data_IF_798409947455
#
_entry.id   IF_798409947455
#
_cell.length_a   1.000
_cell.length_b   1.000
_cell.length_c   1.000
_cell.angle_alpha   90.00
_cell.angle_beta   90.00
_cell.angle_gamma   90.00
#
_symmetry.space_group_name_H-M   'P 1'
#
loop_
_entity.id
_entity.type
_entity.pdbx_description
1 polymer ?
#
# COMPACT_ATOMS: atom_id res chain seq x y z
N UNK A 1 -13.74 3.20 -13.85
CA UNK A 1 -13.36 4.62 -14.56
C UNK A 1 -11.91 4.75 -14.15
N UNK A 2 -11.65 5.07 -15.13
CA UNK A 2 -9.69 5.17 -15.00
C UNK A 2 -10.00 6.41 -15.89
N UNK A 3 -10.32 7.42 -16.06
CA UNK A 3 -10.09 8.83 -16.34
C UNK A 3 -11.13 9.43 -16.22
N UNK A 4 -10.75 10.68 -15.27
CA UNK A 4 -11.61 11.61 -15.20
C UNK A 4 -12.83 12.32 -15.91
N UNK A 5 -13.99 11.93 -15.95
CA UNK A 5 -15.25 12.69 -16.55
C UNK A 5 -14.85 13.76 -16.61
N UNK A 6 -15.54 14.58 -18.13
CA UNK A 6 -15.44 16.04 -18.17
C UNK A 6 -16.59 16.79 -17.66
N UNK A 7 -18.26 16.44 -17.27
CA UNK A 7 -19.30 15.89 -17.25
C UNK A 7 -19.69 16.06 -15.57
N UNK A 8 -19.13 16.15 -14.63
CA UNK A 8 -19.67 15.53 -13.51
C UNK A 8 -17.88 15.92 -12.42
N UNK A 9 -18.48 16.12 -10.57
CA UNK A 9 -17.58 15.89 -10.36
C UNK A 9 -17.31 14.59 -9.22
N UNK A 10 -16.03 14.52 -9.14
CA UNK A 10 -15.67 13.10 -9.29
C UNK A 10 -14.98 12.74 -7.86
N UNK A 11 -14.68 11.77 -6.65
CA UNK A 11 -13.51 11.39 -6.05
C UNK A 11 -12.30 10.68 -6.86
N UNK A 12 -11.60 11.50 -7.19
CA UNK A 12 -10.36 11.12 -8.20
C UNK A 12 -9.47 10.07 -7.29
N UNK A 13 -9.39 10.22 -5.75
CA UNK A 13 -8.76 9.20 -5.07
C UNK A 13 -8.61 7.42 -5.25
N UNK A 14 -7.83 7.12 -6.01
CA UNK A 14 -7.36 5.60 -6.14
C UNK A 14 -8.35 5.07 -5.25
N UNK A 15 -9.02 3.52 -5.84
CA UNK A 15 -9.79 2.99 -5.15
C UNK A 15 -9.92 1.51 -6.13
N UNK A 16 -10.05 0.51 -4.93
CA UNK A 16 -10.17 -0.89 -6.22
C UNK A 16 -12.02 -1.36 -5.30
N UNK A 17 -13.07 -1.57 -6.20
CA UNK A 17 -14.16 -2.16 -5.56
C UNK A 17 -14.41 -3.45 -6.49
N UNK A 18 -15.35 -4.05 -4.92
CA UNK A 18 -15.56 -5.70 -5.32
C UNK A 18 -17.14 -4.86 -5.10
N UNK A 19 -18.34 -4.93 -6.25
CA UNK A 19 -19.09 -4.63 -6.25
C UNK A 19 -20.45 -6.03 -5.96
N UNK A 20 -20.42 -6.77 -6.72
CA UNK A 20 -21.20 -7.77 -6.05
C UNK A 20 -20.69 -8.92 -5.09
N UNK A 21 -19.34 -8.70 -4.58
CA UNK A 21 -18.89 -9.88 -3.76
C UNK A 21 -18.60 -11.23 -4.84
N UNK A 22 -18.26 -11.29 -5.85
CA UNK A 22 -18.02 -12.57 -7.31
C UNK A 22 -17.49 -12.40 -7.89
N UNK A 23 -17.46 -11.23 -9.00
CA UNK A 23 -17.35 -10.98 -9.91
C UNK A 23 -16.55 -9.62 -10.89
N UNK A 24 -17.76 -8.46 -10.25
CA UNK A 24 -17.86 -7.00 -10.58
C UNK A 24 -16.59 -6.58 -9.79
N UNK A 25 -15.47 -6.66 -9.90
CA UNK A 25 -14.09 -5.84 -9.88
C UNK A 25 -14.45 -4.48 -10.62
N UNK A 26 -14.04 -3.57 -9.86
CA UNK A 26 -13.68 -1.91 -10.76
C UNK A 26 -12.60 -1.56 -9.50
N UNK A 27 -12.16 -0.87 -10.69
CA UNK A 27 -10.82 0.71 -9.93
C UNK A 27 -11.58 1.73 -10.55
N UNK A 28 -11.97 3.00 -9.61
CA UNK A 28 -11.98 4.17 -9.89
C UNK A 28 -10.51 4.98 -9.15
N UNK A 29 -10.00 5.22 -10.09
CA UNK A 29 -8.75 6.47 -10.48
C UNK A 29 -8.94 7.67 -11.93
N UNK A 30 -8.43 8.68 -11.08
CA UNK A 30 -8.04 9.63 -12.52
C UNK A 30 -6.72 9.45 -12.92
N UNK A 31 -6.99 9.13 -13.84
CA UNK A 31 -5.08 7.92 -13.86
C UNK A 31 -4.45 9.46 -14.91
N UNK A 32 -3.38 10.21 -14.87
CA UNK A 32 -2.22 10.89 -15.61
C UNK A 32 -1.21 9.26 -15.92
N UNK A 33 -0.50 10.17 -16.74
CA UNK A 33 0.34 9.16 -17.72
C UNK A 33 1.94 9.59 -17.10
N UNK A 34 2.00 9.03 -16.23
CA UNK A 34 3.23 8.95 -15.26
C UNK A 34 3.83 7.37 -14.93
N UNK A 35 4.92 7.59 -14.07
CA UNK A 35 5.11 6.35 -13.67
C UNK A 35 4.88 6.10 -12.48
N UNK A 36 4.57 6.77 -11.62
CA UNK A 36 3.75 6.93 -10.49
C UNK A 36 2.37 6.46 -10.37
N UNK A 37 1.37 7.06 -11.39
CA UNK A 37 0.10 6.79 -11.57
C UNK A 37 0.40 4.78 -11.95
N UNK A 38 1.16 4.61 -13.12
CA UNK A 38 1.70 2.81 -13.25
C UNK A 38 1.88 2.47 -12.23
N UNK A 39 2.30 2.61 -10.95
CA UNK A 39 2.71 1.92 -10.13
C UNK A 39 1.39 2.29 -8.95
N UNK A 40 0.84 3.10 -9.40
CA UNK A 40 -0.61 3.13 -8.43
C UNK A 40 -1.60 2.14 -8.80
N UNK A 41 -1.90 1.99 -10.85
CA UNK A 41 -2.74 0.99 -10.86
C UNK A 41 -2.26 -0.33 -10.44
N UNK A 42 -0.34 -0.64 -10.38
CA UNK A 42 -0.29 -2.36 -10.25
C UNK A 42 -0.91 -2.57 -8.52
N UNK A 43 -0.78 -1.66 -7.92
CA UNK A 43 -1.30 -1.44 -6.31
C UNK A 43 -2.60 -1.93 -6.20
N UNK A 44 -3.79 -0.86 -7.34
CA UNK A 44 -5.12 -1.12 -7.09
C UNK A 44 -5.39 -2.39 -7.65
N UNK A 45 -4.72 -2.44 -8.69
CA UNK A 45 -5.22 -4.18 -9.27
C UNK A 45 -4.56 -5.45 -8.52
N UNK A 46 -3.62 -5.27 -6.82
CA UNK A 46 -3.38 -6.02 -6.15
C UNK A 46 -4.67 -6.37 -5.51
N UNK A 47 -5.84 -5.31 -4.85
CA UNK A 47 -6.48 -4.84 -4.10
C UNK A 47 -7.49 -5.88 -5.01
N UNK A 48 -7.88 -6.03 -5.88
CA UNK A 48 -9.08 -6.52 -7.14
C UNK A 48 -8.20 -8.00 -7.40
N UNK A 49 -7.10 -8.56 -7.44
CA UNK A 49 -6.45 -10.09 -7.80
C UNK A 49 -6.55 -10.67 -6.01
N UNK A 50 -6.80 -9.56 -4.82
CA UNK A 50 -7.17 -10.34 -3.23
C UNK A 50 -8.20 -10.87 -3.39
N UNK A 51 -9.50 -9.73 -3.86
CA UNK A 51 -10.96 -9.89 -3.94
C UNK A 51 -11.59 -10.97 -4.70
N UNK A 52 -10.85 -11.30 -6.19
CA UNK A 52 -10.94 -12.37 -6.58
C UNK A 52 -10.50 -13.93 -6.21
N UNK A 53 -9.27 -13.77 -5.33
CA UNK A 53 -9.28 -15.23 -4.85
C UNK A 53 -9.96 -15.50 -3.66
N UNK A 54 -10.76 -14.70 -2.77
CA UNK A 54 -11.60 -15.07 -1.78
C UNK A 54 -12.82 -14.37 -2.16
N UNK A 55 -13.40 -14.72 -3.37
CA UNK A 55 -14.42 -14.67 -3.18
C UNK A 55 -15.24 -16.11 -3.78
N UNK A 56 -14.83 -17.25 -3.36
CA UNK A 56 -14.94 -18.19 -3.41
C UNK A 56 -15.37 -18.74 -1.45
N UNK A 57 -14.39 -17.72 -0.99
CA UNK A 57 -14.96 -18.03 1.21
C UNK A 57 -16.68 -17.77 1.42
N UNK A 58 -16.69 -18.19 2.40
CA UNK A 58 -17.48 -17.94 2.62
C UNK A 58 -17.69 -16.20 3.12
N UNK A 59 -19.16 -15.73 3.05
CA UNK A 59 -19.50 -14.21 2.96
C UNK A 59 -18.56 -13.26 4.30
N UNK A 60 -18.45 -13.92 5.27
CA UNK A 60 -17.76 -13.83 6.50
C UNK A 60 -16.25 -13.68 6.40
N UNK A 61 -15.88 -14.80 5.32
CA UNK A 61 -14.47 -14.53 5.68
C UNK A 61 -13.71 -13.92 4.14
N UNK A 62 -14.61 -13.31 3.31
CA UNK A 62 -14.08 -12.43 1.89
C UNK A 62 -13.52 -11.33 2.43
N UNK A 63 -12.63 -10.87 3.31
CA UNK A 63 -11.78 -9.92 3.40
C UNK A 63 -10.33 -10.51 3.23
N UNK A 64 -9.21 -9.91 3.40
CA UNK A 64 -7.84 -10.23 3.56
C UNK A 64 -7.39 -10.35 5.34
N UNK A 65 -6.95 -11.28 5.50
CA UNK A 65 -5.96 -11.80 6.92
C UNK A 65 -6.59 -10.66 7.99
N UNK A 66 -5.66 -9.32 7.64
CA UNK A 66 -5.94 -8.01 7.97
C UNK A 66 -5.76 -6.95 7.40
N UNK A 67 -6.36 -5.94 7.47
CA UNK A 67 -6.19 -4.45 6.66
C UNK A 67 -5.01 -4.36 5.75
N UNK A 68 -3.80 -4.59 6.69
CA UNK A 68 -2.35 -4.16 6.22
C UNK A 68 -2.21 -5.40 5.40
N UNK A 69 -2.46 -6.49 5.16
CA UNK A 69 -2.19 -7.42 3.99
C UNK A 69 -2.80 -7.53 2.87
N UNK A 70 -4.13 -6.50 2.56
CA UNK A 70 -4.34 -5.54 1.76
C UNK A 70 -4.02 -5.23 0.90
N UNK A 71 -3.41 -3.69 1.61
CA UNK A 71 -2.49 -2.90 1.19
C UNK A 71 -1.30 -3.14 0.88
N UNK A 72 -0.47 -4.25 1.39
CA UNK A 72 0.68 -4.93 1.29
C UNK A 72 0.61 -5.79 -0.16
N UNK A 73 -0.11 -6.13 -0.46
CA UNK A 73 -0.42 -6.86 -2.03
C UNK A 73 -0.06 -6.20 -2.77
N UNK A 74 -0.45 -5.12 -3.35
CA UNK A 74 -1.00 -4.43 -4.46
C UNK A 74 1.26 -3.74 -4.79
N UNK A 75 1.20 -3.31 -3.31
CA UNK A 75 2.68 -2.98 -3.12
C UNK A 75 3.44 -3.75 -3.26
N UNK A 76 3.30 -5.21 -3.05
CA UNK A 76 4.56 -6.38 -3.32
C UNK A 76 4.88 -6.35 -4.53
N UNK A 77 3.74 -6.35 -5.50
CA UNK A 77 3.48 -6.43 -7.12
C UNK A 77 4.40 -4.94 -7.53
N UNK A 78 3.81 -3.85 -6.97
CA UNK A 78 4.28 -2.47 -7.28
C UNK A 78 6.00 -2.44 -7.54
N UNK A 79 6.47 -2.90 -6.30
CA UNK A 79 8.43 -3.59 -6.15
C UNK A 79 8.67 -4.31 -7.36
N UNK A 80 8.13 -5.11 -7.71
CA UNK A 80 8.19 -5.77 -9.30
C UNK A 80 8.39 -5.24 -10.23
N UNK A 81 8.13 -3.50 -10.35
CA UNK A 81 7.89 -2.71 -11.20
C UNK A 81 9.34 -2.31 -11.13
N UNK A 82 10.53 -3.38 -11.14
CA UNK A 82 11.73 -2.35 -12.24
C UNK A 82 12.42 -2.09 -12.94
N UNK A 83 13.43 -1.53 -13.44
CA UNK A 83 14.05 -1.27 -14.47
C UNK A 83 14.08 -2.50 -15.84
N UNK A 84 14.53 -3.71 -15.31
CA UNK A 84 14.71 -4.78 -15.67
C UNK A 84 13.30 -4.94 -16.08
N UNK A 85 12.41 -4.70 -15.13
CA UNK A 85 10.86 -5.25 -15.67
C UNK A 85 10.43 -4.04 -17.15
N UNK A 86 10.44 -3.07 -16.77
CA UNK A 86 10.26 -2.17 -18.04
C UNK A 86 11.13 -2.53 -19.51
N UNK A 87 11.93 -2.53 -18.93
CA UNK A 87 12.75 -3.69 -20.58
C UNK A 87 11.43 -4.60 -21.05
N UNK A 88 11.87 -5.43 -20.11
CA UNK A 88 11.09 -6.66 -20.77
C UNK A 88 9.52 -6.40 -21.53
N UNK A 89 8.77 -5.33 -20.44
CA UNK A 89 7.43 -5.02 -21.47
C UNK A 89 7.77 -3.96 -22.38
N UNK A 90 9.25 -3.47 -22.98
CA UNK A 90 8.91 -2.93 -24.29
C UNK A 90 8.89 -0.90 -23.55
N UNK A 91 8.59 -0.55 -22.66
CA UNK A 91 8.60 1.10 -21.95
C UNK A 91 10.00 1.63 -22.14
N UNK A 92 11.27 0.71 -22.11
CA UNK A 92 12.63 1.28 -22.28
C UNK A 92 13.50 0.15 -22.79
N UNK A 93 14.91 0.80 -23.42
CA UNK A 93 14.95 0.31 -24.76
C UNK A 93 16.15 -0.93 -22.99
N UNK A 94 16.87 -0.32 -22.64
CA UNK A 94 17.80 -0.87 -21.29
C UNK A 94 17.65 -0.23 -20.49
N UNK A 95 17.76 -1.46 -18.55
CA UNK A 95 18.19 -0.79 -17.65
C UNK A 95 19.38 -0.03 -16.78
N UNK A 96 19.04 1.05 -16.02
CA UNK A 96 20.10 1.90 -15.73
C UNK A 96 21.44 0.76 -15.79
N UNK A 97 22.70 1.39 -15.26
CA UNK A 97 23.84 0.54 -14.88
C UNK A 97 23.68 0.41 -13.07
N UNK A 98 24.25 -0.53 -12.84
CA UNK A 98 24.23 -0.53 -11.45
C UNK A 98 25.20 0.61 -10.06
N UNK A 99 25.75 1.49 -11.16
CA UNK A 99 26.30 2.54 -10.36
C UNK A 99 25.41 3.52 -10.02
N UNK A 100 24.34 3.20 -10.75
CA UNK A 100 23.03 4.24 -9.98
C UNK A 100 21.96 3.98 -9.60
N UNK A 101 22.54 2.83 -9.07
CA UNK A 101 21.35 2.03 -7.41
C UNK A 101 21.17 3.12 -6.30
N UNK A 102 22.26 3.75 -6.19
CA UNK A 102 22.40 4.49 -4.89
C UNK A 102 20.59 6.13 -5.20
N UNK A 103 20.65 5.87 -6.26
CA UNK A 103 19.51 6.99 -6.60
C UNK A 103 17.78 6.26 -6.70
N UNK A 104 18.06 4.87 -7.11
CA UNK A 104 17.03 4.28 -7.39
C UNK A 104 16.64 3.81 -5.74
N UNK A 105 17.35 3.62 -5.21
CA UNK A 105 17.33 3.22 -3.53
C UNK A 105 16.75 4.62 -3.09
N UNK A 106 17.53 5.68 -3.36
CA UNK A 106 16.86 6.92 -2.38
C UNK A 106 15.82 7.09 -2.66
N UNK A 107 15.32 7.02 -3.71
CA UNK A 107 13.88 7.42 -4.21
C UNK A 107 12.54 6.49 -3.45
N UNK A 108 13.47 5.40 -3.39
CA UNK A 108 12.64 4.31 -3.06
C UNK A 108 12.50 4.90 -1.31
N UNK A 109 13.28 5.20 -0.77
CA UNK A 109 14.07 5.50 0.45
C UNK A 109 12.76 6.64 1.02
N UNK A 110 12.52 7.77 -0.39
CA UNK A 110 11.70 9.08 0.02
C UNK A 110 10.16 8.61 0.25
N UNK A 111 9.78 7.08 -1.04
CA UNK A 111 8.73 6.60 -0.95
C UNK A 111 8.35 6.13 0.47
N UNK A 112 9.20 4.69 0.72
CA UNK A 112 8.69 4.23 1.60
C UNK A 112 8.86 4.30 3.32
N UNK A 113 10.57 4.43 3.01
CA UNK A 113 11.10 5.04 4.17
C UNK A 113 10.54 6.26 5.22
N UNK A 114 10.42 7.33 4.03
CA UNK A 114 9.74 8.67 5.15
C UNK A 114 8.13 8.63 5.61
N UNK A 115 7.74 7.65 4.61
CA UNK A 115 6.12 7.56 5.19
C UNK A 115 6.11 6.84 6.35
N UNK A 116 6.94 6.10 6.76
CA UNK A 116 6.75 5.29 8.17
C UNK A 116 6.54 5.91 9.50
N UNK A 117 7.29 6.96 9.70
CA UNK A 117 6.40 7.93 10.80
C UNK A 117 5.40 8.43 10.58
N UNK A 118 5.30 8.88 8.98
CA UNK A 118 3.75 9.69 8.95
C UNK A 118 2.69 8.49 9.02
N UNK A 119 2.95 7.09 8.20
CA UNK A 119 2.05 6.22 8.64
C UNK A 119 1.53 5.40 10.25
N UNK A 120 2.67 6.41 10.80
CA UNK A 120 2.71 5.23 12.20
C UNK A 120 1.63 6.36 13.26
N UNK A 121 1.93 7.99 13.06
CA UNK A 121 1.45 8.73 13.90
C UNK A 121 -0.21 9.52 13.82
N UNK A 122 0.03 8.93 12.17
CA UNK A 122 -2.19 9.42 12.15
C UNK A 122 -2.46 9.07 12.89
N UNK A 123 -2.64 7.58 12.99
CA UNK A 123 -3.65 6.43 13.58
C UNK A 123 -3.17 6.64 14.99
N UNK A 124 -1.91 6.94 15.99
CA UNK A 124 -1.33 7.08 17.15
C UNK A 124 -2.66 8.49 17.76
N UNK A 125 -2.68 9.11 16.97
CA UNK A 125 -3.10 10.41 17.16
C UNK A 125 -4.58 10.57 17.50
N UNK A 126 -5.17 9.47 16.22
CA UNK A 126 -6.35 9.16 15.99
C UNK A 126 -7.35 8.66 17.72
N UNK A 127 -5.93 7.01 17.76
CA UNK A 127 -6.31 6.40 19.10
C UNK A 127 -6.76 7.59 20.53
N UNK A 128 -5.51 8.30 20.44
CA UNK A 128 -5.54 9.18 22.16
C UNK A 128 -6.90 9.91 21.68
N UNK A 129 -7.33 10.06 20.50
CA UNK A 129 -8.74 10.73 20.72
C UNK A 129 -9.61 10.44 20.77
N UNK A 130 -10.11 8.91 20.37
CA UNK A 130 -10.45 8.08 20.68
C UNK A 130 -11.01 7.39 22.02
N UNK A 131 -9.67 7.15 22.61
CA UNK A 131 -9.82 7.26 24.09
C UNK A 131 -10.39 8.39 24.75
N UNK A 132 -10.41 9.73 24.34
CA UNK A 132 -10.31 10.87 24.78
C UNK A 132 -9.42 11.69 25.67
N UNK A 133 -8.42 10.75 25.60
CA UNK A 133 -6.45 11.34 25.61
C UNK A 133 -6.81 13.11 25.30
N UNK A 134 -7.08 13.44 23.78
CA UNK A 134 -6.99 14.19 23.66
C UNK A 134 -8.36 14.79 23.16
N UNK A 135 -8.38 15.88 24.10
CA UNK A 135 -9.75 16.55 24.05
C UNK A 135 -9.99 17.72 22.34
N UNK A 136 -10.77 18.04 22.00
CA UNK A 136 -11.22 19.08 20.61
C UNK A 136 -10.50 19.92 20.88
N UNK A 137 -10.35 20.63 21.98
CA UNK A 137 -9.59 22.11 22.38
C UNK A 137 -8.03 21.56 21.96
N UNK A 138 -7.39 20.16 21.97
CA UNK A 138 -6.20 20.15 21.69
C UNK A 138 -5.87 19.43 20.63
N UNK A 139 -6.80 19.18 19.12
CA UNK A 139 -6.69 18.44 17.92
C UNK A 139 -5.30 18.64 17.14
N UNK A 140 -5.22 20.10 16.88
CA UNK A 140 -4.35 20.95 16.11
C UNK A 140 -2.89 20.76 17.02
N UNK A 141 -2.58 21.29 18.19
CA UNK A 141 -1.28 21.18 18.87
C UNK A 141 -0.68 20.29 19.02
N UNK A 142 -1.70 18.93 19.38
CA UNK A 142 -1.26 17.30 19.72
C UNK A 142 -1.12 16.72 18.18
N UNK A 143 -1.83 17.32 17.18
CA UNK A 143 -0.93 17.05 15.48
C UNK A 143 0.21 17.21 15.38
N UNK A 144 0.30 18.51 15.68
CA UNK A 144 1.42 18.61 15.28
C UNK A 144 2.80 18.40 16.35
N UNK A 145 2.46 18.20 17.60
CA UNK A 145 3.11 17.70 18.72
C UNK A 145 3.52 15.81 18.02
N UNK A 146 3.14 15.47 17.54
CA UNK A 146 3.36 13.97 16.67
C UNK A 146 3.68 14.15 15.79
N UNK A 147 3.30 14.91 14.87
CA UNK A 147 3.97 15.37 13.38
C UNK A 147 5.85 15.28 14.14
N UNK A 148 5.79 16.31 15.00
CA UNK A 148 7.41 16.87 15.19
C UNK A 148 8.42 15.89 15.92
N UNK A 149 7.16 15.30 16.66
CA UNK A 149 8.16 14.08 17.21
C UNK A 149 8.49 12.48 16.21
N UNK A 150 7.47 12.34 15.65
CA UNK A 150 7.83 11.01 14.20
C UNK A 150 8.47 11.46 13.41
N UNK A 151 7.91 12.31 12.59
CA UNK A 151 8.76 12.88 11.17
C UNK A 151 9.91 14.12 11.35
N UNK A 152 9.67 14.48 12.42
CA UNK A 152 11.09 15.76 12.73
C UNK A 152 10.19 16.97 11.57
N UNK A 153 8.98 17.01 11.52
CA UNK A 153 8.29 18.23 10.77
C UNK A 153 7.77 19.07 11.27
N UNK A 154 8.22 20.54 11.11
CA UNK A 154 7.03 21.80 11.86
C UNK A 154 6.24 22.19 10.62
N UNK A 155 5.37 22.66 10.89
CA UNK A 155 4.58 24.07 10.36
C UNK A 155 5.17 24.97 9.71
N UNK A 156 5.09 25.22 8.91
CA UNK A 156 5.51 26.57 7.76
C UNK A 156 4.80 27.97 8.26
N UNK A 157 4.00 28.16 9.09
CA UNK A 157 2.97 29.06 9.95
C UNK A 157 2.43 28.79 11.48
N UNK A 158 2.54 29.81 12.24
CA UNK A 158 1.61 29.34 12.91
C UNK A 158 0.08 28.55 12.69
N UNK A 159 -0.41 27.90 13.88
CA UNK A 159 -1.50 27.06 13.41
C UNK A 159 -2.21 27.09 14.76
N UNK A 160 -3.34 28.07 14.55
CA UNK A 160 -4.57 28.00 15.90
C UNK A 160 -4.60 26.72 15.85
N UNK A 161 -5.53 26.30 17.24
CA UNK A 161 -7.12 25.48 17.50
C UNK A 161 -7.80 25.49 16.86
N UNK A 162 -8.42 26.25 16.61
CA UNK A 162 -9.42 27.32 15.38
C UNK A 162 -9.32 26.08 13.61
N UNK A 163 -8.28 25.68 13.72
CA UNK A 163 -7.87 25.08 12.36
C UNK A 163 -7.88 23.24 12.75
N UNK A 164 -8.18 22.55 12.08
CA UNK A 164 -8.07 21.35 11.80
C UNK A 164 -7.29 20.64 10.79
N UNK A 165 -5.92 20.36 11.02
CA UNK A 165 -4.85 20.24 9.76
C UNK A 165 -4.88 18.52 9.93
N UNK A 166 -4.85 17.76 10.92
CA UNK A 166 -5.81 16.08 10.72
C UNK A 166 -6.41 15.81 9.79
N UNK A 167 -7.88 17.08 9.56
CA UNK A 167 -8.71 16.83 8.85
C UNK A 167 -8.62 17.19 7.62
N UNK A 168 -7.47 17.73 7.15
CA UNK A 168 -6.83 17.77 5.30
C UNK A 168 -6.64 16.78 4.44
N UNK A 169 -6.42 14.95 5.69
CA UNK A 169 -5.65 14.36 5.38
C UNK A 169 -6.68 13.23 5.09
N UNK A 170 -7.37 12.86 4.04
CA UNK A 170 -8.17 12.36 3.74
C UNK A 170 -8.82 11.04 4.64
N UNK A 171 -7.82 10.24 4.87
CA UNK A 171 -8.60 8.93 5.85
C UNK A 171 -8.86 9.68 7.06
N UNK A 172 -8.56 10.66 7.52
CA UNK A 172 -9.26 11.59 8.74
C UNK A 172 -11.02 11.40 9.00
N UNK A 173 -11.13 12.64 7.37
CA UNK A 173 -12.68 12.55 7.47
C UNK A 173 -13.27 11.45 6.84
N UNK A 174 -12.47 10.64 5.83
CA UNK A 174 -13.33 9.30 5.43
C UNK A 174 -13.35 8.18 6.03
N UNK A 175 -12.85 8.18 7.38
CA UNK A 175 -12.60 7.45 8.87
C UNK A 175 -12.01 6.06 8.04
N UNK A 176 -10.97 6.47 7.24
CA UNK A 176 -10.42 5.02 7.01
C UNK A 176 -9.09 4.63 7.97
N UNK A 177 -9.23 3.83 8.60
CA UNK A 177 -8.12 3.39 9.28
C UNK A 177 -6.21 3.24 8.72
N UNK A 178 -5.26 4.10 9.46
CA UNK A 178 -4.34 4.42 8.41
C UNK A 178 -2.98 3.33 8.95
N UNK A 179 -2.85 2.95 10.45
CA UNK A 179 -2.20 1.66 10.33
C UNK A 179 -2.03 0.93 9.05
N UNK A 180 -3.01 0.40 8.63
CA UNK A 180 -3.00 -0.29 7.79
C UNK A 180 -1.79 -0.45 6.76
N UNK A 181 -1.61 1.26 6.74
CA UNK A 181 -0.68 1.56 5.39
C UNK A 181 0.62 1.07 5.93
N UNK A 182 1.07 1.53 7.18
CA UNK A 182 2.01 1.33 8.35
C UNK A 182 2.51 -0.25 8.62
N UNK A 183 2.04 -0.88 8.40
CA UNK A 183 2.04 -2.56 8.42
C UNK A 183 2.45 -2.94 6.85
N UNK A 184 1.42 -2.62 5.80
CA UNK A 184 2.15 -2.47 4.51
C UNK A 184 3.10 -2.22 3.87
N UNK A 185 4.00 -1.64 4.68
CA UNK A 185 4.70 -0.71 4.78
C UNK A 185 6.23 -1.94 4.82
N UNK A 186 6.00 -2.81 6.09
CA UNK A 186 6.67 -3.67 6.62
C UNK A 186 6.59 -4.87 5.84
N UNK A 187 5.02 -5.16 5.31
CA UNK A 187 4.88 -6.75 5.15
C UNK A 187 5.46 -7.37 3.32
N UNK A 188 5.07 -5.84 2.69
CA UNK A 188 5.41 -5.57 1.45
C UNK A 188 6.87 -6.27 1.03
N UNK A 189 8.22 -5.66 1.88
CA UNK A 189 9.39 -6.00 1.72
C UNK A 189 9.49 -7.64 2.28
N UNK A 190 8.64 -8.00 3.15
CA UNK A 190 8.72 -9.70 3.68
C UNK A 190 7.88 -10.28 2.03
N UNK A 191 6.92 -10.04 1.76
CA UNK A 191 6.30 -10.68 0.87
C UNK A 191 7.27 -10.76 -0.67
N UNK A 192 7.51 -9.69 -0.66
CA UNK A 192 8.74 -9.39 -1.82
C UNK A 192 9.90 -9.96 -2.02
N UNK A 193 10.70 -10.30 -1.09
CA UNK A 193 11.75 -11.32 -0.61
C UNK A 193 11.40 -12.61 -0.54
N UNK A 194 10.08 -13.10 -0.27
CA UNK A 194 10.19 -14.32 -0.31
C UNK A 194 9.50 -14.76 -1.63
N UNK A 195 9.06 -13.60 -2.43
CA UNK A 195 8.46 -14.43 -3.89
C UNK A 195 9.43 -13.96 -4.60
N UNK A 196 10.49 -13.41 -4.65
CA UNK A 196 11.58 -13.76 -5.51
C UNK A 196 12.62 -14.59 -5.20
N UNK A 197 12.19 -15.21 -3.62
CA UNK A 197 13.27 -16.40 -3.56
C UNK A 197 12.30 -17.13 -4.49
N UNK A 198 11.08 -17.74 -4.28
CA UNK A 198 10.26 -18.43 -4.78
C UNK A 198 10.51 -18.68 -6.16
N UNK A 199 10.77 -17.09 -7.10
CA UNK A 199 11.14 -16.79 -8.37
C UNK A 199 12.00 -17.27 -8.37
N UNK A 200 12.99 -18.16 -8.06
CA UNK A 200 14.78 -18.58 -8.12
C UNK A 200 15.37 -17.38 -8.86
N UNK A 201 15.02 -16.08 -8.44
CA UNK A 201 15.61 -14.61 -9.13
C UNK A 201 16.82 -14.36 -8.05
N UNK A 202 18.19 -14.48 -8.71
CA UNK A 202 19.27 -14.12 -7.84
C UNK A 202 19.80 -13.14 -8.09
N UNK A 203 20.68 -12.08 -7.03
CA UNK A 203 20.91 -10.74 -6.96
C UNK A 203 20.13 -9.88 -6.13
N UNK A 204 20.70 -8.49 -6.45
CA UNK A 204 20.21 -7.64 -5.10
C UNK A 204 18.25 -7.56 -5.11
N UNK A 205 18.14 -7.80 -4.28
CA UNK A 205 16.54 -7.62 -4.28
C UNK A 205 16.17 -6.28 -4.58
N UNK A 206 16.40 -4.82 -4.63
CA UNK A 206 15.81 -3.78 -5.25
C UNK A 206 15.73 -3.71 -7.02
N UNK A 207 16.57 -4.96 -6.92
CA UNK A 207 16.19 -5.17 -8.38
C UNK A 207 15.45 -6.51 -9.05
N UNK A 208 15.00 -7.08 -8.42
CA UNK A 208 14.40 -8.15 -8.49
C UNK A 208 13.41 -8.02 -8.78
N UNK A 209 12.59 -8.97 -10.10
CA UNK A 209 11.22 -8.81 -10.29
C UNK A 209 10.47 -10.13 -9.92
N UNK A 210 9.15 -10.75 -9.62
CA UNK A 210 8.53 -11.70 -10.00
C UNK A 210 7.74 -11.73 -11.29
N UNK A 211 7.43 -10.85 -12.33
CA UNK A 211 7.08 -10.86 -13.45
C UNK A 211 7.33 -12.67 -14.31
N UNK A 212 6.63 -13.18 -14.62
CA UNK A 212 6.13 -14.30 -15.25
C UNK A 212 6.52 -15.55 -14.58
N UNK A 213 6.99 -15.26 -13.38
CA UNK A 213 6.80 -16.23 -12.46
C UNK A 213 5.75 -17.36 -11.91
N UNK A 214 5.39 -18.36 -12.52
CA UNK A 214 4.36 -18.96 -11.84
C UNK A 214 4.74 -19.64 -10.41
N UNK A 215 5.82 -19.64 -9.65
CA UNK A 215 5.88 -20.39 -8.56
C UNK A 215 5.92 -19.13 -7.49
N UNK A 216 5.95 -17.73 -7.72
CA UNK A 216 5.56 -17.22 -6.54
C UNK A 216 4.03 -16.74 -7.15
N UNK A 217 3.67 -16.82 -8.28
CA UNK A 217 2.22 -16.83 -8.11
C UNK A 217 1.58 -17.62 -7.34
N UNK A 218 1.77 -18.77 -7.61
CA UNK A 218 1.33 -19.73 -6.36
C UNK A 218 1.45 -19.59 -5.33
N UNK A 219 2.45 -19.14 -4.38
CA UNK A 219 2.54 -18.68 -3.01
C UNK A 219 1.38 -17.83 -2.90
N UNK A 220 1.66 -16.89 -3.79
CA UNK A 220 1.08 -15.36 -4.03
C UNK A 220 -0.83 -16.07 -3.80
N UNK A 221 -1.20 -16.71 -4.22
CA UNK A 221 -2.49 -17.04 -5.01
C UNK A 221 -2.84 -17.82 -3.72
N UNK A 222 -2.10 -18.78 -3.01
CA UNK A 222 -2.41 -19.75 -1.48
C UNK A 222 -2.65 -18.81 -0.19
N UNK A 223 -1.94 -17.74 -0.46
CA UNK A 223 -2.08 -16.89 0.58
C UNK A 223 -3.36 -15.83 0.23
N UNK A 224 -3.60 -15.55 -0.80
CA UNK A 224 -4.92 -14.77 -1.32
C UNK A 224 -6.04 -15.13 -0.72
N UNK A 225 -6.30 -16.57 -1.28
CA UNK A 225 -7.37 -17.79 -1.13
C UNK A 225 -7.71 -17.73 -0.04
N UNK A 226 -7.26 -17.73 1.04
CA UNK A 226 -7.45 -18.06 2.51
C UNK A 226 -8.80 -16.34 3.15
N UNK A 227 -8.30 -15.55 2.35
CA UNK A 227 -9.26 -14.50 2.79
C UNK A 227 -9.29 -14.57 4.40
N UNK A 228 -10.05 -13.89 5.18
CA UNK A 228 -10.21 -13.98 6.59
C UNK A 228 -10.39 -15.33 7.17
N UNK A 229 -10.57 -16.67 6.69
CA UNK A 229 -10.65 -17.76 7.14
C UNK A 229 -9.90 -18.73 7.99
N UNK A 230 -8.20 -18.14 8.10
CA UNK A 230 -7.41 -18.11 8.90
C UNK A 230 -6.77 -16.99 9.55
N UNK A 231 -5.83 -17.47 10.81
CA UNK A 231 -5.42 -16.74 11.42
C UNK A 231 -3.89 -15.59 10.30
N UNK A 232 -4.01 -14.07 10.27
CA UNK A 232 -3.01 -13.71 9.88
C UNK A 232 -1.56 -14.10 9.93
N UNK A 233 -0.76 -14.76 11.17
CA UNK A 233 0.25 -15.76 10.97
C UNK A 233 0.21 -17.22 9.82
N UNK A 234 -0.72 -17.26 9.67
CA UNK A 234 -0.85 -18.62 8.64
C UNK A 234 -1.49 -18.15 7.29
N UNK A 235 -1.85 -17.08 6.93
CA UNK A 235 -1.60 -16.31 5.57
C UNK A 235 -0.51 -16.02 5.30
N UNK A 236 0.48 -15.12 6.14
CA UNK A 236 1.68 -14.72 6.41
C UNK A 236 3.13 -16.12 6.12
N UNK A 237 2.62 -17.39 6.36
CA UNK A 237 3.59 -18.62 6.49
C UNK A 237 2.58 -18.95 5.01
N UNK A 238 1.76 -19.12 4.77
CA UNK A 238 1.82 -19.51 3.39
C UNK A 238 2.35 -18.41 2.34
N UNK A 239 2.35 -17.74 2.34
CA UNK A 239 3.31 -16.63 1.10
C UNK A 239 4.86 -17.10 1.46
N UNK A 240 5.73 -16.65 2.48
CA UNK A 240 6.36 -16.76 2.98
C UNK A 240 7.31 -17.71 3.65
N UNK A 241 6.29 -18.53 4.25
CA UNK A 241 7.34 -19.98 5.09
C UNK A 241 7.29 -19.28 5.96
N UNK A 242 7.50 -17.95 6.82
CA UNK A 242 7.76 -17.63 8.10
C UNK A 242 6.48 -17.13 8.85
N UNK A 243 6.42 -17.63 10.10
CA UNK A 243 4.99 -16.68 11.05
C UNK A 243 4.96 -15.44 11.60
N UNK A 244 6.11 -15.28 11.71
CA UNK A 244 7.02 -13.34 12.02
C UNK A 244 7.45 -12.92 10.97
#
# INVERSE_FOLDING_TARGET
MLERPRDREVVCHASAWDIDLVDDLRIKMCVEITGEDFATVHHELGHNYYQRAYAGQPYLFRDSAHDGFHEAVGDTIALSVTPEYLVRIGLIDRAPDPSRDIGLLLYRALEKIAFLPFGLHVDRWRWDVFSGAIAPADYNRTWWAETARYQGVAPPSPRPESEFDAGAKFHVPANVPYMRYFLAHLLQFQFHRALVRAAGVSGPLHRASIYGSAAAGERLRAMLEMGASAEWPDALEALTGERR
#
